data_IF_347918749478
#
_entry.id   IF_347918749478
#
_cell.length_a   1.000
_cell.length_b   1.000
_cell.length_c   1.000
_cell.angle_alpha   90.00
_cell.angle_beta   90.00
_cell.angle_gamma   90.00
#
_symmetry.space_group_name_H-M   'P 1'
#
loop_
_entity.id
_entity.type
_entity.pdbx_description
1 polymer ?
#
# COMPACT_ATOMS: atom_id res chain seq x y z
N UNK A 1 -20.94 -1.61 11.46
CA UNK A 1 -20.72 -0.91 10.04
C UNK A 1 -20.24 -1.58 9.03
N UNK A 2 -19.02 -1.44 9.12
CA UNK A 2 -18.12 -2.09 8.11
C UNK A 2 -17.51 -4.00 8.37
N UNK A 3 -18.80 -4.49 8.85
CA UNK A 3 -18.24 -5.80 9.16
C UNK A 3 -17.59 -6.65 9.70
N UNK A 4 -17.65 -5.74 10.62
CA UNK A 4 -16.67 -6.24 11.72
C UNK A 4 -15.03 -6.10 11.52
N UNK A 5 -15.00 -4.60 10.32
CA UNK A 5 -13.71 -4.35 10.50
C UNK A 5 -13.51 -2.73 11.11
N UNK A 6 -12.29 -2.32 11.29
CA UNK A 6 -12.12 -1.44 11.94
C UNK A 6 -12.33 -0.35 11.46
N UNK A 7 -12.65 0.83 11.76
CA UNK A 7 -12.54 2.23 11.03
C UNK A 7 -10.71 2.00 10.69
N UNK A 8 -9.66 1.71 11.18
CA UNK A 8 -8.30 2.66 11.24
C UNK A 8 -7.96 0.94 9.94
N UNK A 9 -8.38 -0.32 10.05
CA UNK A 9 -8.19 -0.98 9.06
C UNK A 9 -8.60 -1.18 8.04
N UNK A 10 -10.24 -0.19 8.11
CA UNK A 10 -10.56 -0.04 6.52
C UNK A 10 -9.87 0.95 5.91
N UNK A 11 -9.54 2.38 6.83
CA UNK A 11 -8.62 2.90 5.94
C UNK A 11 -7.20 2.51 5.34
N UNK A 12 -6.44 1.85 6.10
CA UNK A 12 -5.39 1.14 6.05
C UNK A 12 -5.43 0.32 4.36
N UNK A 13 -6.59 0.16 4.55
CA UNK A 13 -6.72 -0.94 3.39
C UNK A 13 -6.86 0.10 1.93
N UNK A 14 -7.86 1.19 2.14
CA UNK A 14 -8.25 2.09 0.96
C UNK A 14 -6.72 2.53 0.74
N UNK A 15 -5.72 2.97 1.71
CA UNK A 15 -4.88 3.57 1.46
C UNK A 15 -3.83 2.89 0.42
N UNK A 16 -3.69 1.19 0.87
CA UNK A 16 -3.05 0.58 0.32
C UNK A 16 -3.63 -0.04 -1.18
N UNK A 17 -4.81 0.27 -1.67
CA UNK A 17 -5.72 0.12 -2.59
C UNK A 17 -4.95 1.39 -3.66
N UNK A 18 -4.07 2.27 -2.96
CA UNK A 18 -3.75 3.79 -3.50
C UNK A 18 -2.75 3.67 -4.10
N UNK A 19 -1.73 3.05 -2.84
CA UNK A 19 -0.51 2.49 -3.31
C UNK A 19 -0.55 1.47 -4.71
N UNK A 20 -0.76 0.46 -4.27
CA UNK A 20 -0.81 -0.58 -5.70
C UNK A 20 -0.94 0.04 -6.83
N UNK A 21 -2.01 1.29 -7.34
CA UNK A 21 -2.85 2.32 -8.07
C UNK A 21 -1.39 2.84 -8.63
N UNK A 22 -0.88 3.78 -7.60
CA UNK A 22 0.37 4.80 -7.73
C UNK A 22 1.79 3.69 -8.28
N UNK A 23 1.36 2.50 -8.24
CA UNK A 23 2.70 1.87 -8.18
C UNK A 23 2.67 1.09 -9.56
N UNK A 24 1.45 0.93 -10.09
CA UNK A 24 1.26 0.08 -11.51
C UNK A 24 1.30 1.45 -12.41
N UNK A 25 1.24 2.57 -12.18
CA UNK A 25 1.71 3.89 -12.66
C UNK A 25 2.78 4.24 -13.56
N UNK A 26 3.50 3.44 -12.15
CA UNK A 26 4.88 4.28 -12.14
C UNK A 26 5.91 4.44 -11.20
N UNK A 27 5.00 5.36 -10.11
CA UNK A 27 5.49 6.17 -8.90
C UNK A 27 6.65 5.48 -8.35
N UNK A 28 7.52 6.17 -7.68
CA UNK A 28 8.60 5.64 -6.61
C UNK A 28 7.78 5.19 -5.65
N UNK A 29 8.30 4.22 -4.76
CA UNK A 29 7.89 3.82 -3.36
C UNK A 29 7.72 4.77 -2.38
N UNK A 30 8.63 5.87 -1.98
CA UNK A 30 8.58 6.64 -1.24
C UNK A 30 7.48 7.76 -2.01
N UNK A 31 6.81 8.03 -3.04
CA UNK A 31 5.96 9.00 -3.15
C UNK A 31 4.68 8.43 -3.54
N UNK A 32 4.73 7.31 -3.50
CA UNK A 32 3.53 6.14 -3.64
C UNK A 32 3.15 6.05 -2.31
N UNK A 33 3.83 6.24 -1.22
CA UNK A 33 3.56 5.95 0.58
C UNK A 33 3.10 7.68 1.06
N UNK A 34 3.39 8.72 0.36
CA UNK A 34 2.93 9.91 1.06
C UNK A 34 2.16 10.31 0.40
N UNK A 35 1.91 10.26 -1.23
CA UNK A 35 0.44 10.13 -1.43
C UNK A 35 -0.77 9.87 -0.82
N UNK A 36 -0.23 8.00 -0.88
CA UNK A 36 -1.36 7.30 0.23
C UNK A 36 -1.68 7.88 1.50
N UNK A 37 -0.91 8.60 2.18
CA UNK A 37 -1.24 9.45 3.53
C UNK A 37 -0.52 8.20 4.20
N UNK A 38 0.50 7.08 4.00
CA UNK A 38 1.45 6.91 5.06
C UNK A 38 2.78 8.08 5.44
N UNK A 39 2.98 7.72 6.52
CA UNK A 39 3.51 8.81 7.59
C UNK A 39 5.23 8.44 6.93
N UNK A 40 5.74 7.25 6.07
CA UNK A 40 6.90 7.08 5.23
C UNK A 40 6.63 5.73 4.71
N UNK A 41 7.87 5.71 3.80
CA UNK A 41 8.08 4.62 2.92
C UNK A 41 8.11 3.18 3.57
N UNK A 42 8.74 3.16 4.90
CA UNK A 42 8.91 2.09 5.73
C UNK A 42 7.68 1.54 7.04
N UNK A 43 6.99 2.77 6.79
CA UNK A 43 5.37 2.30 7.35
C UNK A 43 5.07 1.97 6.73
N UNK A 44 4.72 2.60 5.14
CA UNK A 44 4.03 1.75 3.93
C UNK A 44 4.39 0.22 3.43
N UNK A 45 5.66 -0.19 3.53
CA UNK A 45 5.83 -1.54 3.48
C UNK A 45 5.90 -2.05 4.22
N UNK A 46 5.90 -2.30 6.01
CA UNK A 46 5.21 -2.93 6.66
C UNK A 46 3.88 -2.98 6.61
N UNK A 47 3.10 -2.42 6.45
CA UNK A 47 1.49 -2.36 5.96
C UNK A 47 1.38 -3.38 4.88
N UNK A 48 2.01 -2.57 3.76
CA UNK A 48 2.08 -3.45 2.53
C UNK A 48 2.47 -4.93 2.49
N UNK A 49 3.45 -5.18 3.48
CA UNK A 49 3.91 -6.47 3.47
C UNK A 49 3.00 -7.69 4.81
N UNK A 50 2.16 -6.69 5.91
CA UNK A 50 1.17 -7.46 5.99
C UNK A 50 -0.02 -8.01 5.42
N UNK A 51 -0.25 -6.92 4.84
CA UNK A 51 -1.39 -6.96 3.66
C UNK A 51 -1.42 -8.31 2.44
N UNK A 52 -0.51 -8.02 2.31
CA UNK A 52 -0.39 -8.91 1.13
C UNK A 52 1.14 -9.63 0.65
N UNK A 53 1.54 -10.13 1.92
CA UNK A 53 2.27 -11.19 1.81
C UNK A 53 3.88 -10.97 1.64
N UNK A 54 3.74 -9.81 0.26
CA UNK A 54 5.53 -9.61 -0.01
C UNK A 54 5.60 -8.10 0.16
N UNK A 55 6.99 -7.57 -0.37
CA UNK A 55 6.58 -5.79 -0.03
C UNK A 55 6.10 -5.43 -1.35
N UNK A 56 6.22 -4.15 -1.56
CA UNK A 56 5.61 -3.55 -3.14
C UNK A 56 6.89 -3.82 -3.40
N UNK A 57 8.14 -3.88 -3.60
CA UNK A 57 9.27 -4.04 -4.90
C UNK A 57 8.71 -5.22 -5.22
N UNK A 58 8.97 -6.29 -4.62
CA UNK A 58 8.37 -7.31 -5.28
C UNK A 58 7.04 -7.36 -6.07
N UNK A 59 5.70 -7.08 -5.56
CA UNK A 59 4.74 -7.19 -5.88
C UNK A 59 4.44 -5.77 -7.38
N UNK A 60 5.71 -4.83 -7.23
CA UNK A 60 5.93 -4.13 -8.56
C UNK A 60 6.50 -5.12 -9.08
N UNK A 61 7.64 -6.05 -9.04
CA UNK A 61 8.66 -7.03 -10.27
C UNK A 61 7.22 -7.92 -10.66
N UNK A 62 6.16 -8.06 -10.15
CA UNK A 62 4.99 -9.59 -10.46
C UNK A 62 4.63 -8.80 -11.15
N UNK A 63 3.73 -7.87 -11.03
CA UNK A 63 3.34 -6.89 -12.03
C UNK A 63 3.40 -6.02 -12.90
N UNK A 64 4.52 -5.45 -12.77
CA UNK A 64 5.04 -4.97 -14.09
C UNK A 64 6.02 -5.34 -14.87
N UNK A 65 6.27 -5.09 -16.42
CA UNK A 65 7.06 -5.88 -17.19
C UNK A 65 7.84 -4.96 -17.70
#
# INVERSE_FOLDING_TARGET
LLFGTSPYRYLTMRRLDLVRSLLMQGQPLVNAALIAGFTDQSHMTRQFSKAYGLSPSRWVKMHRR
#
